data_IF_467905686313
#
_entry.id   IF_467905686313
#
_cell.length_a   1.000
_cell.length_b   1.000
_cell.length_c   1.000
_cell.angle_alpha   90.00
_cell.angle_beta   90.00
_cell.angle_gamma   90.00
#
_symmetry.space_group_name_H-M   'P 1'
#
loop_
_entity.id
_entity.type
_entity.pdbx_description
1 polymer ?
#
# COMPACT_ATOMS: atom_id res chain seq x y z
N UNK A 1 6.27 -59.73 54.83
CA UNK A 1 5.17 -58.77 54.41
C UNK A 1 5.49 -57.42 53.46
N UNK A 2 6.03 -57.15 52.08
CA UNK A 2 6.54 -55.65 51.47
C UNK A 2 4.91 -55.69 50.91
N UNK A 3 4.65 -53.96 51.25
CA UNK A 3 4.03 -53.41 50.59
C UNK A 3 3.88 -52.36 49.72
N UNK A 4 3.81 -52.37 48.38
CA UNK A 4 4.38 -51.84 47.33
C UNK A 4 3.27 -51.02 47.41
N UNK A 5 3.18 -49.44 47.78
CA UNK A 5 2.35 -48.35 47.04
C UNK A 5 2.72 -48.14 45.66
N UNK A 6 1.77 -48.26 45.17
CA UNK A 6 1.76 -47.63 43.42
C UNK A 6 1.01 -45.91 43.65
N UNK A 7 2.15 -45.49 43.12
CA UNK A 7 1.27 -43.57 43.11
C UNK A 7 1.29 -43.84 41.62
N UNK A 8 -0.43 -44.11 41.36
CA UNK A 8 -0.41 -43.38 40.19
C UNK A 8 -0.66 -42.07 40.05
N UNK A 9 0.01 -41.59 39.32
CA UNK A 9 0.39 -40.23 38.67
C UNK A 9 -0.74 -39.71 37.48
N UNK A 10 -1.63 -39.34 38.01
CA UNK A 10 -2.56 -38.44 36.95
C UNK A 10 -2.26 -37.25 36.41
N UNK A 11 -1.87 -37.41 34.95
CA UNK A 11 -1.34 -36.33 34.00
C UNK A 11 -2.25 -35.96 33.65
N UNK A 12 -3.22 -34.99 34.49
CA UNK A 12 -4.07 -34.14 33.75
C UNK A 12 -3.45 -32.90 32.62
N UNK A 13 -3.77 -33.77 31.32
CA UNK A 13 -3.07 -33.30 30.00
C UNK A 13 -4.30 -32.21 29.71
N UNK A 14 -3.86 -30.88 30.17
CA UNK A 14 -4.82 -29.70 29.76
C UNK A 14 -4.44 -29.34 28.27
N UNK A 15 -5.03 -30.20 27.43
CA UNK A 15 -5.47 -29.63 26.12
C UNK A 15 -6.19 -28.45 25.86
N UNK A 16 -5.06 -27.17 25.71
CA UNK A 16 -5.50 -26.34 25.60
C UNK A 16 -6.10 -25.67 24.34
N UNK A 17 -7.90 -25.48 24.19
CA UNK A 17 -8.63 -25.06 23.20
C UNK A 17 -7.89 -24.16 22.55
N UNK A 18 -7.08 -24.82 21.37
CA UNK A 18 -6.75 -23.96 20.08
C UNK A 18 -8.11 -23.07 19.76
N UNK A 19 -8.55 -21.73 19.55
CA UNK A 19 -9.12 -20.45 19.14
C UNK A 19 -8.90 -20.57 17.67
N UNK A 20 -9.97 -20.43 16.71
CA UNK A 20 -10.00 -20.58 15.56
C UNK A 20 -9.74 -18.87 14.79
N UNK A 21 -8.39 -19.03 14.21
CA UNK A 21 -8.24 -17.38 13.77
C UNK A 21 -7.89 -17.69 12.04
N UNK A 22 -8.04 -16.28 11.84
CA UNK A 22 -8.28 -15.81 10.33
C UNK A 22 -7.02 -14.72 10.32
N UNK A 23 -6.24 -15.54 8.88
CA UNK A 23 -5.06 -14.69 8.60
C UNK A 23 -5.17 -14.17 7.38
N UNK A 24 -4.94 -13.13 7.23
CA UNK A 24 -4.90 -12.24 5.65
C UNK A 24 -3.40 -12.38 5.16
N UNK A 25 -2.89 -13.22 3.89
CA UNK A 25 -1.50 -12.37 3.62
C UNK A 25 -1.88 -11.92 2.18
N UNK A 26 -0.48 -10.84 2.68
CA UNK A 26 -0.63 -9.83 1.09
C UNK A 26 1.02 -10.45 0.90
N UNK A 27 0.94 -10.62 -0.66
CA UNK A 27 2.89 -10.70 -1.20
C UNK A 27 2.83 -10.27 -2.30
N UNK A 28 3.61 -9.33 -2.41
CA UNK A 28 4.69 -9.03 -1.68
C UNK A 28 3.75 -8.02 -0.26
N UNK A 29 4.12 -8.40 1.30
CA UNK A 29 3.86 -7.23 2.15
C UNK A 29 4.20 -6.29 2.67
N UNK A 30 4.27 -4.92 1.73
CA UNK A 30 4.68 -3.78 1.52
C UNK A 30 3.23 -3.10 1.66
N UNK A 31 3.62 -1.59 2.05
CA UNK A 31 2.40 -1.25 2.04
C UNK A 31 2.06 -0.13 0.63
N UNK A 32 3.20 -0.59 -0.20
CA UNK A 32 3.31 0.79 -0.87
C UNK A 32 4.11 -0.68 -2.13
N UNK A 33 3.88 -0.90 -3.57
CA UNK A 33 3.78 -1.98 -4.25
C UNK A 33 3.93 -1.49 -6.02
N UNK A 34 5.01 -1.40 -5.95
CA UNK A 34 5.51 -1.31 -7.84
C UNK A 34 3.92 -1.31 -8.39
N UNK A 35 3.83 -0.71 -9.38
CA UNK A 35 3.09 -0.84 -10.90
C UNK A 35 3.95 -1.69 -11.30
N UNK A 36 2.99 -2.61 -12.06
CA UNK A 36 3.45 -3.70 -12.93
C UNK A 36 3.65 -5.28 -12.27
N UNK A 37 3.69 -4.96 -10.98
CA UNK A 37 4.08 -6.02 -10.00
C UNK A 37 2.77 -6.90 -9.65
N UNK A 38 3.58 -8.37 -9.53
CA UNK A 38 2.11 -9.80 -9.15
C UNK A 38 2.32 -9.29 -7.57
N UNK A 39 0.81 -9.23 -7.29
CA UNK A 39 0.28 -9.68 -5.79
C UNK A 39 -0.82 -10.79 -5.78
N UNK A 40 -0.42 -11.35 -4.61
CA UNK A 40 -0.64 -12.75 -4.49
C UNK A 40 -1.48 -12.29 -2.66
N UNK A 41 -2.54 -12.35 -2.68
CA UNK A 41 -4.10 -11.98 -1.25
C UNK A 41 -4.64 -13.86 -1.42
N UNK A 42 -4.19 -13.84 0.00
CA UNK A 42 -5.08 -15.07 0.59
C UNK A 42 -5.69 -14.73 1.72
N UNK A 43 -6.47 -15.30 2.15
CA UNK A 43 -7.49 -15.34 3.27
C UNK A 43 -7.61 -16.70 3.47
N UNK A 44 -6.92 -17.02 5.32
CA UNK A 44 -7.51 -18.34 5.39
C UNK A 44 -7.93 -18.37 7.47
N UNK A 45 -8.56 -19.67 7.25
CA UNK A 45 -9.24 -19.76 8.81
C UNK A 45 -7.96 -20.71 9.20
N UNK A 46 -7.01 -20.44 10.26
CA UNK A 46 -6.97 -21.54 10.98
C UNK A 46 -7.66 -22.29 12.47
N UNK A 47 -7.74 -23.61 12.18
CA UNK A 47 -8.10 -24.32 13.77
C UNK A 47 -9.50 -23.79 13.50
N UNK A 48 -10.16 -24.14 12.28
CA UNK A 48 -12.04 -24.36 12.27
C UNK A 48 -12.77 -24.84 13.84
N UNK A 49 -13.67 -24.62 14.37
CA UNK A 49 -14.56 -24.99 14.81
C UNK A 49 -15.44 -26.33 14.03
N UNK A 50 -15.91 -25.86 12.45
CA UNK A 50 -16.70 -26.85 11.73
C UNK A 50 -15.83 -26.88 10.64
N UNK A 51 -16.06 -28.05 10.30
CA UNK A 51 -15.15 -28.20 8.71
C UNK A 51 -16.17 -27.18 7.73
N UNK A 52 -17.35 -26.94 7.88
CA UNK A 52 -18.06 -26.02 7.54
C UNK A 52 -17.33 -24.68 7.27
N UNK A 53 -16.73 -24.15 8.54
CA UNK A 53 -16.83 -22.51 8.70
C UNK A 53 -15.48 -22.36 6.80
N UNK A 54 -16.45 -21.11 6.55
CA UNK A 54 -15.61 -20.46 5.44
C UNK A 54 -15.22 -19.10 5.33
N UNK A 55 -13.72 -19.15 5.31
CA UNK A 55 -13.18 -17.32 5.47
C UNK A 55 -13.70 -16.72 4.00
N UNK A 56 -14.32 -15.49 4.13
CA UNK A 56 -14.44 -15.00 3.09
C UNK A 56 -13.47 -13.76 2.75
N UNK A 57 -13.02 -13.30 1.70
CA UNK A 57 -12.59 -12.46 1.60
C UNK A 57 -13.15 -11.47 0.66
N UNK A 58 -12.98 -9.90 1.28
CA UNK A 58 -13.39 -8.79 0.98
C UNK A 58 -12.74 -7.87 -0.03
N UNK A 59 -12.85 -7.57 -0.79
CA UNK A 59 -12.57 -5.85 -1.45
C UNK A 59 -13.24 -4.69 -0.78
N UNK A 60 -12.42 -3.81 -0.57
CA UNK A 60 -12.81 -2.47 0.12
C UNK A 60 -12.33 -1.55 -0.81
N UNK A 61 -13.23 -0.98 -1.29
CA UNK A 61 -12.66 0.19 -2.06
C UNK A 61 -12.25 1.43 -1.26
N UNK A 62 -11.12 2.17 -1.58
CA UNK A 62 -10.65 2.84 -0.45
C UNK A 62 -11.60 4.50 -0.18
N UNK A 63 -11.79 4.32 -1.44
CA UNK A 63 -12.62 5.88 -2.14
C UNK A 63 -14.20 5.87 -1.32
N UNK A 64 -15.04 4.88 -1.85
CA UNK A 64 -16.24 4.86 -1.77
C UNK A 64 -16.35 4.23 -0.44
N UNK A 65 -15.77 3.45 0.85
CA UNK A 65 -15.52 2.71 1.91
C UNK A 65 -16.66 1.88 1.79
N UNK A 66 -16.86 1.14 -0.05
CA UNK A 66 -18.01 0.39 -0.42
C UNK A 66 -16.92 -0.84 -0.40
N UNK A 67 -17.85 -2.08 0.30
CA UNK A 67 -16.87 -3.27 0.87
C UNK A 67 -17.61 -5.00 0.03
N UNK A 68 -17.28 -5.25 -0.59
CA UNK A 68 -17.64 -6.70 -1.90
C UNK A 68 -16.64 -7.59 -1.71
N UNK A 69 -17.63 -8.66 -1.22
CA UNK A 69 -17.08 -10.22 -0.99
C UNK A 69 -16.60 -10.83 -2.84
N UNK A 70 -14.66 -11.11 -2.42
CA UNK A 70 -14.27 -11.54 -4.18
C UNK A 70 -14.70 -13.05 -3.99
N UNK A 71 -15.18 -13.12 -5.06
CA UNK A 71 -15.64 -14.68 -5.53
C UNK A 71 -15.15 -14.58 -6.83
N UNK A 72 -15.14 -16.03 -7.08
CA UNK A 72 -15.00 -16.14 -8.43
C UNK A 72 -16.11 -16.07 -9.30
N UNK A 73 -17.05 -15.56 -9.15
CA UNK A 73 -18.47 -15.25 -10.05
C UNK A 73 -18.08 -13.81 -10.15
N UNK A 74 -17.64 -13.35 -9.33
CA UNK A 74 -17.01 -11.26 -9.45
C UNK A 74 -16.00 -11.25 -10.17
N UNK A 75 -15.12 -12.61 -10.21
CA UNK A 75 -13.61 -12.01 -11.63
C UNK A 75 -14.27 -12.10 -12.47
N UNK A 76 -15.11 -13.14 -12.47
CA UNK A 76 -15.90 -13.81 -14.02
C UNK A 76 -16.56 -12.82 -14.57
N UNK A 77 -17.35 -11.64 -13.70
CA UNK A 77 -18.15 -10.64 -14.54
C UNK A 77 -19.60 -11.31 -14.26
N UNK A 78 -19.90 -12.50 -13.65
CA UNK A 78 -20.62 -13.14 -13.86
C UNK A 78 -22.18 -12.02 -12.54
N UNK A 79 -21.75 -11.24 -11.89
CA UNK A 79 -22.45 -10.91 -10.95
C UNK A 79 -23.04 -9.20 -11.38
N UNK A 80 -24.51 -9.27 -11.17
CA UNK A 80 -25.07 -7.63 -11.65
C UNK A 80 -24.89 -6.45 -10.98
N UNK A 81 -24.05 -6.28 -9.75
CA UNK A 81 -23.17 -5.11 -9.20
C UNK A 81 -22.14 -5.86 -8.97
N UNK A 82 -21.22 -5.04 -10.15
CA UNK A 82 -19.77 -5.63 -10.33
C UNK A 82 -18.90 -3.90 -9.67
N UNK A 83 -17.95 -4.04 -8.25
CA UNK A 83 -16.82 -2.51 -8.03
C UNK A 83 -16.85 -2.07 -10.01
N UNK A 84 -16.65 -0.99 -10.07
CA UNK A 84 -15.33 -0.19 -11.09
C UNK A 84 -14.69 -1.20 -11.99
N UNK A 85 -13.71 -1.21 -10.76
CA UNK A 85 -12.44 -2.02 -10.82
C UNK A 85 -12.44 -3.40 -11.46
N UNK A 86 -13.35 -4.06 -11.49
CA UNK A 86 -13.85 -5.17 -12.41
C UNK A 86 -14.96 -4.98 -13.23
N UNK A 87 -15.64 -4.07 -13.44
CA UNK A 87 -16.63 -4.01 -14.62
C UNK A 87 -15.88 -3.89 -16.10
N UNK A 88 -14.40 -3.61 -16.01
CA UNK A 88 -13.67 -3.34 -17.04
C UNK A 88 -12.99 -5.12 -17.34
N UNK A 89 -13.25 -5.34 -18.50
CA UNK A 89 -12.45 -6.69 -18.85
C UNK A 89 -11.23 -6.63 -18.69
N UNK A 90 -10.55 -5.27 -19.74
CA UNK A 90 -8.82 -5.46 -18.99
C UNK A 90 -7.99 -5.82 -17.87
N UNK A 91 -9.02 -4.97 -16.56
CA UNK A 91 -8.66 -5.06 -15.57
C UNK A 91 -9.03 -6.23 -15.13
N UNK A 92 -10.22 -7.38 -15.41
CA UNK A 92 -10.41 -8.06 -14.93
C UNK A 92 -9.61 -9.46 -15.23
N UNK A 93 -9.16 -9.21 -16.32
CA UNK A 93 -7.86 -10.22 -17.30
C UNK A 93 -6.85 -10.34 -16.67
N UNK A 94 -6.09 -8.92 -15.29
CA UNK A 94 -5.28 -9.37 -14.35
C UNK A 94 -5.56 -10.25 -13.12
N UNK A 95 -6.41 -10.18 -12.90
CA UNK A 95 -6.65 -10.97 -11.81
C UNK A 95 -7.01 -12.57 -12.35
N UNK A 96 -6.24 -13.46 -10.89
CA UNK A 96 -6.17 -14.98 -11.57
C UNK A 96 -7.30 -15.44 -10.23
N UNK A 97 -8.01 -16.33 -9.94
CA UNK A 97 -8.61 -17.42 -8.77
C UNK A 97 -7.77 -18.04 -8.48
N UNK A 98 -6.67 -18.52 -7.66
CA UNK A 98 -6.23 -19.89 -7.26
C UNK A 98 -6.75 -20.39 -6.76
N UNK A 99 -7.84 -20.04 -5.37
CA UNK A 99 -8.47 -21.20 -4.82
C UNK A 99 -9.35 -20.21 -4.20
N UNK A 100 -10.11 -21.25 -3.28
CA UNK A 100 -11.19 -20.15 -2.23
C UNK A 100 -10.12 -19.00 -1.99
N UNK A 101 -10.78 -17.84 -1.80
CA UNK A 101 -10.16 -16.87 -1.17
C UNK A 101 -8.85 -16.79 -1.30
N UNK A 102 -8.30 -16.92 -2.37
CA UNK A 102 -7.01 -16.92 -3.03
C UNK A 102 -7.23 -16.09 -4.56
N UNK A 103 -6.62 -14.81 -4.66
CA UNK A 103 -6.62 -14.45 -5.35
C UNK A 103 -5.34 -13.59 -5.75
N UNK A 104 -4.90 -13.49 -7.18
CA UNK A 104 -3.79 -12.76 -7.80
C UNK A 104 -3.82 -12.09 -8.42
N UNK A 105 -3.16 -10.85 -8.64
CA UNK A 105 -3.35 -9.83 -9.45
C UNK A 105 -1.57 -10.14 -10.23
N UNK A 106 -1.79 -9.75 -11.37
CA UNK A 106 -0.41 -10.20 -12.09
C UNK A 106 0.66 -8.95 -12.75
N UNK A 107 -0.34 -7.80 -12.86
CA UNK A 107 -0.08 -6.62 -13.48
C UNK A 107 -0.63 -5.67 -12.48
N UNK A 108 -0.25 -5.16 -11.35
CA UNK A 108 -0.82 -4.28 -10.21
C UNK A 108 -0.84 -2.83 -11.32
N UNK A 109 -1.68 -2.15 -10.98
CA UNK A 109 -2.27 -0.68 -11.51
C UNK A 109 -2.75 0.12 -10.25
N UNK A 110 -2.75 1.52 -10.33
CA UNK A 110 -2.55 2.20 -9.34
C UNK A 110 -4.21 2.02 -8.68
N UNK A 111 -5.42 2.00 -9.50
CA UNK A 111 -6.68 1.25 -9.19
C UNK A 111 -6.82 -0.02 -8.50
N UNK A 112 -5.51 -0.76 -8.25
CA UNK A 112 -6.12 -1.66 -7.28
C UNK A 112 -5.43 -1.69 -6.01
N UNK A 113 -5.21 -0.38 -5.79
CA UNK A 113 -5.01 0.41 -4.30
C UNK A 113 -6.05 -0.22 -3.48
N UNK A 114 -6.17 -0.78 -2.45
CA UNK A 114 -7.00 -1.51 -1.80
C UNK A 114 -7.29 -1.77 -0.06
N UNK A 115 -8.38 -1.94 0.32
CA UNK A 115 -8.22 -2.81 1.69
C UNK A 115 -8.77 -3.85 1.22
N UNK A 116 -8.12 -4.90 2.37
CA UNK A 116 -8.46 -5.95 2.46
C UNK A 116 -8.88 -6.62 3.42
N UNK A 117 -9.96 -7.30 3.60
CA UNK A 117 -10.45 -7.85 4.54
C UNK A 117 -10.61 -9.45 4.42
N UNK A 118 -10.35 -10.23 5.84
CA UNK A 118 -10.63 -11.49 6.08
C UNK A 118 -11.84 -11.65 6.69
N UNK A 119 -12.93 -12.12 6.70
CA UNK A 119 -13.57 -12.64 8.27
C UNK A 119 -14.39 -14.28 7.59
N UNK A 120 -14.89 -14.65 8.55
CA UNK A 120 -15.92 -15.88 8.71
C UNK A 120 -17.29 -15.37 9.09
N UNK A 121 -18.46 -15.05 7.95
CA UNK A 121 -19.20 -14.09 8.48
C UNK A 121 -20.64 -15.51 9.26
N UNK A 122 -20.31 -16.78 8.67
CA UNK A 122 -20.74 -18.03 9.11
C UNK A 122 -20.18 -19.01 10.00
N UNK A 123 -19.70 -18.15 10.65
CA UNK A 123 -18.73 -18.79 11.87
C UNK A 123 -19.26 -19.28 13.03
N UNK A 124 -19.69 -19.95 14.09
CA UNK A 124 -20.37 -20.37 14.98
C UNK A 124 -19.81 -19.13 16.26
N UNK A 125 -18.70 -19.37 16.31
CA UNK A 125 -17.48 -18.38 17.07
C UNK A 125 -16.38 -17.56 16.29
N UNK A 126 -17.27 -16.31 15.84
CA UNK A 126 -16.44 -15.34 14.45
C UNK A 126 -14.98 -14.79 15.31
N UNK A 127 -14.02 -15.41 14.48
CA UNK A 127 -13.14 -14.96 14.86
C UNK A 127 -12.49 -13.47 14.63
N UNK A 128 -11.73 -12.68 14.98
CA UNK A 128 -11.26 -11.20 15.05
C UNK A 128 -10.88 -11.51 13.54
N UNK A 129 -11.84 -9.71 13.28
CA UNK A 129 -11.03 -10.06 11.37
C UNK A 129 -9.94 -9.12 11.33
N UNK A 130 -9.21 -10.44 10.06
CA UNK A 130 -8.06 -9.59 9.77
C UNK A 130 -7.81 -8.86 8.70
N UNK A 131 -7.09 -7.61 8.65
CA UNK A 131 -7.42 -6.42 7.19
C UNK A 131 -5.73 -5.96 7.18
N UNK A 132 -5.51 -5.82 5.90
CA UNK A 132 -4.33 -5.15 5.12
C UNK A 132 -4.71 -4.46 4.35
N UNK A 133 -4.34 -3.19 4.41
CA UNK A 133 -4.07 -2.12 3.06
C UNK A 133 -2.87 -2.07 2.43
N UNK A 134 -2.93 -2.14 1.05
CA UNK A 134 -1.91 -1.74 0.07
C UNK A 134 -2.08 -0.72 -0.92
N UNK A 135 -1.20 0.18 -1.54
CA UNK A 135 -1.22 1.26 -2.75
C UNK A 135 -0.06 0.59 -3.63
N UNK A 136 -1.06 1.00 -4.87
CA UNK A 136 0.03 0.89 -6.12
C UNK A 136 0.53 2.20 -6.54
N UNK A 137 1.72 2.05 -6.27
CA UNK A 137 2.82 3.16 -6.56
C UNK A 137 3.06 3.22 -8.16
N UNK A 138 3.11 4.58 -9.03
CA UNK A 138 3.85 5.16 -9.96
C UNK A 138 4.93 6.08 -9.71
N UNK A 139 5.88 5.30 -10.08
CA UNK A 139 6.99 6.67 -10.41
C UNK A 139 6.91 7.21 -11.34
N UNK A 140 7.19 8.49 -10.99
CA UNK A 140 6.95 9.66 -11.80
C UNK A 140 8.78 10.48 -11.87
N UNK A 141 9.03 10.63 -13.01
CA UNK A 141 10.49 10.96 -12.87
C UNK A 141 10.24 13.00 -12.48
N UNK A 142 10.59 13.39 -11.89
CA UNK A 142 11.09 14.30 -11.63
C UNK A 142 11.67 15.50 -12.82
N UNK A 143 11.21 16.97 -12.96
CA UNK A 143 11.64 17.71 -13.98
C UNK A 143 12.17 18.54 -12.78
N UNK A 144 12.92 19.12 -12.92
CA UNK A 144 14.13 19.44 -12.42
C UNK A 144 14.42 21.20 -13.70
N UNK A 145 14.26 22.34 -12.98
CA UNK A 145 14.33 23.52 -13.70
C UNK A 145 15.23 24.78 -13.04
N UNK A 146 15.77 25.53 -13.68
CA UNK A 146 16.25 26.40 -12.93
C UNK A 146 16.53 28.05 -14.28
N UNK A 147 16.18 28.82 -12.81
CA UNK A 147 16.44 30.44 -13.77
C UNK A 147 16.94 31.32 -13.15
N UNK A 148 17.96 31.96 -13.68
CA UNK A 148 17.78 32.28 -15.22
C UNK A 148 19.17 31.23 -14.81
N UNK A 149 19.56 30.56 -16.31
CA UNK A 149 20.21 29.82 -16.73
C UNK A 149 21.29 30.20 -18.27
N UNK A 150 22.27 30.85 -17.75
CA UNK A 150 23.36 30.24 -16.61
C UNK A 150 22.74 31.03 -15.29
N UNK A 151 23.70 30.63 -14.27
CA UNK A 151 23.79 30.84 -13.08
C UNK A 151 24.66 31.83 -13.02
N UNK A 152 24.39 33.42 -12.46
CA UNK A 152 25.46 34.47 -12.14
C UNK A 152 25.56 34.90 -11.00
N UNK A 153 27.04 34.78 -9.92
CA UNK A 153 27.55 35.04 -8.71
C UNK A 153 26.94 36.24 -8.18
N UNK A 154 25.82 36.12 -7.10
CA UNK A 154 24.75 37.32 -6.29
C UNK A 154 23.74 37.28 -7.14
N UNK A 155 23.67 36.69 -7.83
CA UNK A 155 21.87 37.05 -8.39
C UNK A 155 20.65 36.11 -7.92
N UNK A 156 20.09 36.65 -7.79
CA UNK A 156 18.76 35.31 -7.09
C UNK A 156 18.66 34.46 -8.22
N UNK A 157 18.37 33.35 -8.05
CA UNK A 157 18.40 32.03 -8.82
C UNK A 157 17.06 31.17 -8.34
N UNK A 158 15.59 30.97 -8.93
CA UNK A 158 14.89 29.97 -8.76
C UNK A 158 14.87 29.08 -8.92
N UNK A 159 15.03 27.55 -8.37
CA UNK A 159 14.87 26.36 -8.91
C UNK A 159 13.36 25.84 -8.68
N UNK A 160 13.05 25.31 -9.56
CA UNK A 160 11.57 24.09 -9.59
C UNK A 160 11.51 22.89 -9.60
N UNK A 161 11.24 22.20 -8.95
CA UNK A 161 11.14 20.83 -9.15
C UNK A 161 9.81 20.73 -9.48
N UNK A 162 9.32 20.04 -10.29
CA UNK A 162 7.74 19.52 -10.60
C UNK A 162 7.21 17.93 -10.84
N UNK A 163 6.87 17.42 -10.28
CA UNK A 163 6.90 16.08 -10.39
C UNK A 163 5.40 15.47 -10.65
N UNK A 164 4.89 15.36 -12.31
CA UNK A 164 3.25 14.63 -11.92
C UNK A 164 3.17 13.53 -12.01
N UNK A 165 1.67 13.41 -11.68
CA UNK A 165 0.94 11.88 -11.72
C UNK A 165 2.01 11.24 -10.71
N UNK A 166 2.13 11.18 -9.64
CA UNK A 166 2.64 10.72 -8.51
C UNK A 166 1.86 10.06 -7.45
N UNK A 167 2.36 9.14 -7.11
CA UNK A 167 1.19 8.60 -5.85
C UNK A 167 1.60 7.37 -5.36
N UNK A 168 1.45 7.04 -3.96
CA UNK A 168 1.11 8.02 -3.22
C UNK A 168 1.86 9.10 -2.20
N UNK A 169 1.46 9.98 -1.74
CA UNK A 169 1.89 11.23 -1.21
C UNK A 169 2.19 10.73 0.58
N UNK A 170 3.77 10.78 0.62
CA UNK A 170 3.70 10.56 2.19
C UNK A 170 4.66 11.73 3.03
N UNK A 171 4.81 13.24 1.99
CA UNK A 171 5.53 14.44 2.28
C UNK A 171 6.68 14.57 1.80
N UNK A 172 7.05 15.62 1.96
CA UNK A 172 8.13 16.37 0.76
C UNK A 172 9.63 17.03 1.87
N UNK A 173 10.99 16.40 1.72
CA UNK A 173 12.21 17.04 2.25
C UNK A 173 12.53 17.47 1.01
N UNK A 174 13.39 19.01 1.53
CA UNK A 174 13.98 19.50 0.47
C UNK A 174 15.55 19.90 1.37
N UNK A 175 16.58 19.15 0.27
CA UNK A 175 18.11 19.00 1.15
C UNK A 175 18.68 20.13 0.32
N UNK A 176 19.69 20.86 0.96
CA UNK A 176 20.30 21.80 0.27
C UNK A 176 21.87 21.23 0.90
N UNK A 177 22.84 20.68 0.27
CA UNK A 177 23.90 20.28 1.01
C UNK A 177 23.82 19.21 2.44
N UNK A 178 22.74 18.15 2.16
CA UNK A 178 22.10 17.18 3.19
C UNK A 178 21.81 18.54 4.29
N UNK A 179 21.45 19.64 4.24
CA UNK A 179 20.89 20.51 5.32
C UNK A 179 19.33 20.09 4.92
N UNK A 180 18.69 20.27 6.15
CA UNK A 180 17.08 19.94 5.84
C UNK A 180 16.70 21.78 5.80
N UNK A 181 16.10 21.82 4.74
CA UNK A 181 15.60 23.38 4.42
C UNK A 181 13.70 23.18 4.47
N UNK A 182 13.34 24.28 5.84
CA UNK A 182 12.25 24.48 6.47
C UNK A 182 11.48 24.74 5.32
N UNK A 183 10.92 24.01 4.25
CA UNK A 183 10.27 24.58 2.65
C UNK A 183 8.37 24.18 2.76
N UNK A 184 7.83 23.76 3.78
CA UNK A 184 6.79 23.84 4.13
C UNK A 184 5.94 24.91 3.35
N UNK A 185 6.29 25.99 3.30
CA UNK A 185 5.57 27.27 2.92
C UNK A 185 5.74 27.53 1.15
N UNK A 186 6.30 27.04 0.45
CA UNK A 186 6.40 26.79 -0.86
C UNK A 186 6.23 25.53 -1.63
N UNK A 187 5.65 24.62 -1.04
CA UNK A 187 5.59 23.28 -1.77
C UNK A 187 3.85 23.49 -2.27
N UNK A 188 3.71 23.60 -3.18
CA UNK A 188 2.20 23.34 -3.56
C UNK A 188 1.73 21.91 -4.49
N UNK A 189 1.53 21.09 -3.23
CA UNK A 189 0.80 19.73 -3.41
C UNK A 189 -0.50 20.14 -4.30
N UNK A 190 -0.92 20.12 -5.58
CA UNK A 190 -1.60 19.67 -5.72
C UNK A 190 -2.56 18.56 -6.33
N UNK A 191 -3.15 18.43 -5.62
CA UNK A 191 -4.60 17.20 -5.40
C UNK A 191 -5.99 17.17 -6.28
N UNK A 192 -5.49 16.25 -7.25
CA UNK A 192 -6.89 16.33 -7.89
C UNK A 192 -8.21 16.36 -7.39
N UNK A 193 -8.07 15.37 -6.47
CA UNK A 193 -9.22 15.23 -5.14
C UNK A 193 -9.07 15.43 -3.81
N UNK A 194 -10.39 15.58 -3.17
CA UNK A 194 -10.59 15.72 -1.87
C UNK A 194 -9.77 14.50 -1.28
N UNK A 195 -9.72 13.42 -1.50
CA UNK A 195 -8.90 12.16 -1.11
C UNK A 195 -7.84 11.98 -1.57
N UNK A 196 -6.80 13.13 -0.36
CA UNK A 196 -5.40 13.54 -0.24
C UNK A 196 -4.80 12.21 -1.02
N UNK A 197 -4.78 11.20 -0.64
CA UNK A 197 -3.97 10.09 -0.01
C UNK A 197 -4.28 8.55 -1.07
N UNK A 198 -5.15 8.97 -2.22
CA UNK A 198 -5.61 7.39 -3.13
C UNK A 198 -5.48 7.83 -4.49
N UNK A 199 -4.99 9.23 -5.14
CA UNK A 199 -4.59 9.29 -6.52
C UNK A 199 -3.68 10.27 -6.78
N UNK A 200 -3.38 10.14 -8.47
CA UNK A 200 -2.03 10.97 -9.07
C UNK A 200 -2.40 12.30 -8.46
N UNK A 201 -1.65 12.81 -8.09
CA UNK A 201 -0.55 14.11 -7.43
C UNK A 201 0.25 14.77 -8.34
N UNK A 202 0.12 16.00 -8.34
CA UNK A 202 1.00 16.86 -8.76
C UNK A 202 1.39 17.85 -7.75
N UNK A 203 2.76 17.76 -7.59
CA UNK A 203 4.33 18.38 -6.81
C UNK A 203 4.82 19.39 -7.73
N UNK A 204 4.08 20.77 -7.13
CA UNK A 204 5.19 21.96 -7.37
C UNK A 204 6.35 22.14 -6.24
N UNK A 205 7.33 22.51 -6.28
CA UNK A 205 7.80 23.23 -5.40
C UNK A 205 9.14 24.35 -6.09
N UNK A 206 9.19 25.37 -5.50
CA UNK A 206 9.79 26.20 -5.87
C UNK A 206 10.52 26.76 -4.97
N UNK A 207 12.11 26.96 -5.10
CA UNK A 207 12.79 28.11 -4.06
C UNK A 207 14.07 29.05 -4.74
N UNK A 208 13.81 30.19 -4.29
CA UNK A 208 14.77 31.06 -4.62
C UNK A 208 15.79 31.09 -3.82
N UNK A 209 17.36 31.17 -4.59
CA UNK A 209 18.25 31.25 -3.24
C UNK A 209 19.50 32.25 -4.19
N UNK A 210 20.42 32.73 -3.30
CA UNK A 210 21.24 33.81 -3.69
C UNK A 210 22.55 32.92 -4.28
N UNK A 211 23.31 33.45 -5.07
CA UNK A 211 23.96 32.38 -6.17
C UNK A 211 25.31 32.80 -5.30
N UNK A 212 26.07 31.87 -4.91
CA UNK A 212 27.19 31.89 -4.31
C UNK A 212 29.02 31.50 -4.94
N UNK A 213 29.72 32.04 -5.08
CA UNK A 213 31.00 31.68 -6.02
C UNK A 213 31.53 30.13 -5.90
N UNK A 214 30.93 29.63 -4.84
CA UNK A 214 31.20 27.86 -4.08
C UNK A 214 30.39 27.02 -5.36
N UNK A 215 29.22 27.52 -6.12
CA UNK A 215 28.58 26.74 -6.69
C UNK A 215 28.51 25.90 -7.75
N UNK A 216 29.60 26.21 -8.56
CA UNK A 216 30.66 26.00 -9.35
C UNK A 216 30.74 23.80 -9.44
N UNK A 217 30.90 23.12 -7.69
CA UNK A 217 30.78 21.70 -7.84
C UNK A 217 29.74 21.15 -7.32
N UNK A 218 28.21 21.91 -7.34
CA UNK A 218 27.34 21.53 -6.85
C UNK A 218 26.29 21.08 -7.59
N UNK A 219 25.82 19.83 -7.05
CA UNK A 219 24.77 18.78 -8.28
C UNK A 219 23.66 19.32 -7.35
N UNK A 220 22.27 19.63 -7.80
CA UNK A 220 21.27 19.55 -7.02
C UNK A 220 20.28 18.44 -8.09
N UNK A 221 20.00 17.68 -7.47
CA UNK A 221 19.51 16.74 -7.46
C UNK A 221 17.72 17.02 -7.67
N UNK A 222 16.72 16.13 -7.59
CA UNK A 222 15.36 16.18 -7.28
C UNK A 222 14.77 14.61 -7.47
N UNK A 223 14.92 14.21 -6.02
CA UNK A 223 14.91 12.74 -5.99
C UNK A 223 13.74 12.39 -5.45
N UNK A 224 12.28 11.31 -6.34
CA UNK A 224 11.63 10.86 -5.52
C UNK A 224 11.57 9.56 -5.06
N UNK A 225 11.46 8.83 -3.55
CA UNK A 225 11.50 8.12 -3.01
C UNK A 225 9.74 8.07 -2.32
N UNK A 226 9.30 7.02 -2.53
CA UNK A 226 8.03 6.43 -3.04
C UNK A 226 7.82 5.77 -1.34
N UNK A 227 7.24 5.77 -0.38
CA UNK A 227 6.39 5.14 0.42
C UNK A 227 7.51 5.39 1.91
N UNK A 228 8.57 5.78 1.60
CA UNK A 228 9.47 6.16 2.43
C UNK A 228 10.31 7.17 2.39
N UNK A 229 10.00 8.62 2.62
CA UNK A 229 11.00 9.54 2.64
C UNK A 229 12.14 10.05 1.42
N UNK A 230 11.57 11.40 1.24
CA UNK A 230 11.87 12.31 0.29
C UNK A 230 13.68 12.32 0.54
N UNK A 231 14.67 11.83 0.12
CA UNK A 231 15.91 12.21 0.28
C UNK A 231 16.36 12.80 -1.31
N UNK A 232 16.57 14.21 -1.35
CA UNK A 232 17.04 15.18 -2.26
C UNK A 232 18.52 15.03 -1.97
N UNK A 233 19.44 15.13 -3.21
CA UNK A 233 20.77 14.88 -3.01
C UNK A 233 21.33 16.15 -3.43
#
# INVERSE_FOLDING_TARGET
MNYYVIYTLLFISCTYAVQPSLKLTISPDNKYIERDSEISILCELRDPTDSKDKPVLYYVDPRTQKRTPVTRALLNGAVKQIPELFQNVENRARYQHEGKNHIKITKAQVIDSAIYECECPDCEAPPKKDHKEFFITKYAEPQLSVTPDPLIEGNQATFRCQIDEFYPYTGIEVLIHHHKYNTTTKAEVVTANHLKNVFEQNLKWNVSLQVQADWHEHQFECIVKQGKLLIIS
#
